data_IF_218428269906
#
_entry.id   IF_218428269906
#
_cell.length_a   1.000
_cell.length_b   1.000
_cell.length_c   1.000
_cell.angle_alpha   90.00
_cell.angle_beta   90.00
_cell.angle_gamma   90.00
#
_symmetry.space_group_name_H-M   'P 1'
#
loop_
_entity.id
_entity.type
_entity.pdbx_description
1 polymer ?
#
# COMPACT_ATOMS: atom_id res chain seq x y z
N UNK A 1 21.33 -38.36 -26.24
CA UNK A 1 21.28 -38.43 -25.01
C UNK A 1 21.02 -37.36 -24.56
N UNK A 2 20.78 -35.90 -25.48
CA UNK A 2 21.17 -34.92 -24.68
C UNK A 2 19.66 -33.61 -24.62
N UNK A 3 18.23 -34.32 -24.34
CA UNK A 3 17.09 -33.66 -24.41
C UNK A 3 16.62 -33.83 -22.88
N UNK A 4 17.44 -34.60 -22.12
CA UNK A 4 17.31 -35.14 -20.78
C UNK A 4 17.51 -33.75 -19.74
N UNK A 5 19.00 -33.48 -20.03
CA UNK A 5 19.04 -32.13 -19.19
C UNK A 5 18.38 -31.05 -19.60
N UNK A 6 18.31 -30.64 -20.71
CA UNK A 6 17.29 -29.49 -21.36
C UNK A 6 16.01 -29.45 -20.70
N UNK A 7 14.94 -30.16 -21.07
CA UNK A 7 14.04 -30.63 -20.24
C UNK A 7 13.56 -30.59 -18.54
N UNK A 8 15.02 -30.95 -17.88
CA UNK A 8 14.98 -30.61 -16.49
C UNK A 8 15.60 -29.20 -16.35
N UNK A 9 16.57 -28.62 -17.15
CA UNK A 9 16.27 -26.86 -16.81
C UNK A 9 15.35 -26.39 -17.27
N UNK A 10 14.43 -26.76 -18.16
CA UNK A 10 12.71 -25.98 -18.62
C UNK A 10 11.96 -26.36 -17.56
N UNK A 11 11.80 -27.42 -16.59
CA UNK A 11 10.89 -27.73 -15.78
C UNK A 11 11.69 -26.83 -14.27
N UNK A 12 13.06 -26.69 -14.16
CA UNK A 12 13.10 -25.30 -12.99
C UNK A 12 12.81 -24.24 -13.54
N UNK A 13 13.01 -23.91 -14.30
CA UNK A 13 12.69 -22.79 -14.80
C UNK A 13 11.35 -21.80 -14.83
N UNK A 14 10.33 -23.24 -15.08
CA UNK A 14 9.07 -22.92 -15.13
C UNK A 14 8.37 -23.15 -13.75
N UNK A 15 8.99 -23.88 -13.01
CA UNK A 15 9.07 -24.03 -11.11
C UNK A 15 9.34 -22.65 -10.74
N UNK A 16 10.12 -21.78 -11.02
CA UNK A 16 10.48 -20.65 -10.52
C UNK A 16 9.48 -19.71 -11.20
N UNK A 17 8.89 -19.66 -12.40
CA UNK A 17 8.03 -18.90 -12.80
C UNK A 17 6.74 -19.03 -12.19
N UNK A 18 6.11 -19.90 -11.39
CA UNK A 18 4.98 -20.05 -10.88
C UNK A 18 5.12 -19.97 -9.12
N UNK A 19 6.52 -19.52 -8.88
CA UNK A 19 5.92 -18.81 -7.39
C UNK A 19 5.03 -17.66 -7.83
N UNK A 20 3.87 -17.63 -7.44
CA UNK A 20 2.90 -16.39 -7.20
C UNK A 20 3.80 -15.44 -6.72
N UNK A 21 3.87 -14.53 -7.65
CA UNK A 21 5.01 -13.34 -7.75
C UNK A 21 4.81 -12.98 -6.35
N UNK A 22 5.52 -12.82 -5.14
CA UNK A 22 5.86 -12.37 -3.71
C UNK A 22 5.14 -10.98 -3.82
N UNK A 23 4.33 -10.83 -3.71
CA UNK A 23 4.01 -9.01 -4.11
C UNK A 23 4.91 -8.52 -3.98
N UNK A 24 5.94 -7.75 -4.46
CA UNK A 24 6.77 -7.54 -3.79
C UNK A 24 6.40 -5.98 -3.61
N UNK A 25 7.25 -5.52 -2.83
CA UNK A 25 6.88 -3.85 -2.34
C UNK A 25 7.10 -2.99 -3.59
N UNK A 26 7.98 -3.77 -4.06
CA UNK A 26 8.73 -2.37 -5.45
C UNK A 26 7.52 -2.64 -6.56
N UNK A 27 6.87 -3.84 -6.77
CA UNK A 27 5.81 -4.25 -7.77
C UNK A 27 4.65 -3.40 -7.33
N UNK A 28 4.47 -3.86 -6.03
CA UNK A 28 2.87 -3.14 -5.75
C UNK A 28 2.72 -1.93 -5.45
N UNK A 29 4.19 -0.85 -5.46
CA UNK A 29 4.17 0.43 -5.43
C UNK A 29 4.10 0.54 -6.91
N UNK A 30 4.66 0.22 -7.85
CA UNK A 30 4.40 0.78 -9.52
C UNK A 30 2.85 0.68 -10.08
N UNK A 31 1.78 -0.21 -9.25
CA UNK A 31 0.70 -0.38 -9.49
C UNK A 31 -0.33 0.40 -8.57
N UNK A 32 -0.88 1.43 -8.87
CA UNK A 32 -1.53 2.70 -7.48
C UNK A 32 -2.86 1.56 -7.60
N UNK A 33 -3.44 1.31 -8.71
CA UNK A 33 -4.74 0.87 -8.72
C UNK A 33 -4.74 -0.45 -7.91
N UNK A 34 -3.96 -1.32 -8.25
CA UNK A 34 -3.91 -2.54 -6.99
C UNK A 34 -3.64 -2.41 -5.90
N UNK A 35 -2.58 -1.42 -5.57
CA UNK A 35 -2.14 -1.29 -3.99
C UNK A 35 -3.49 -0.46 -3.17
N UNK A 36 -4.23 0.64 -4.27
CA UNK A 36 -5.38 0.91 -3.38
C UNK A 36 -6.51 0.30 -3.08
N UNK A 37 -6.80 -0.70 -3.69
CA UNK A 37 -7.91 -2.37 -3.82
C UNK A 37 -7.18 -2.76 -2.66
N UNK A 38 -5.79 -2.85 -2.05
CA UNK A 38 -5.07 -4.17 -1.35
C UNK A 38 -5.41 -3.18 0.00
N UNK A 39 -5.32 -1.93 -0.69
CA UNK A 39 -5.14 -1.41 1.10
C UNK A 39 -6.16 -1.52 1.72
N UNK A 40 -7.68 -1.01 1.04
CA UNK A 40 -8.99 -1.44 1.02
C UNK A 40 -9.65 -2.39 2.02
N UNK A 41 -8.94 -3.54 1.55
CA UNK A 41 -9.09 -5.00 1.53
C UNK A 41 -8.30 -5.09 3.17
N UNK A 42 -7.63 -4.78 3.22
CA UNK A 42 -6.55 -5.01 4.68
C UNK A 42 -6.92 -3.90 5.70
N UNK A 43 -7.67 -2.87 5.26
CA UNK A 43 -8.83 -1.99 6.44
C UNK A 43 -10.08 -2.87 6.59
N UNK A 44 -10.58 -3.57 6.28
CA UNK A 44 -11.38 -3.97 6.07
C UNK A 44 -11.27 -5.91 6.78
N UNK A 45 -9.78 -6.15 6.70
CA UNK A 45 -9.76 -7.44 7.66
C UNK A 45 -9.92 -8.37 7.02
N UNK A 46 -9.90 -8.07 5.54
CA UNK A 46 -9.87 -9.21 4.25
C UNK A 46 -8.62 -10.36 4.09
N UNK A 47 -6.84 -9.97 4.65
CA UNK A 47 -5.96 -10.34 4.54
C UNK A 47 -5.17 -10.65 6.07
N UNK A 48 -4.34 -11.54 5.91
CA UNK A 48 -3.34 -11.83 7.00
C UNK A 48 -2.70 -10.09 7.33
N UNK A 49 -2.25 -10.28 8.90
CA UNK A 49 -1.17 -8.59 9.18
C UNK A 49 0.05 -8.69 8.49
N UNK A 50 0.77 -9.90 8.20
CA UNK A 50 2.24 -9.76 7.63
C UNK A 50 2.14 -9.40 5.97
N UNK A 51 0.71 -9.79 5.16
CA UNK A 51 0.77 -9.37 3.68
C UNK A 51 0.30 -7.81 4.40
N UNK A 52 -0.86 -7.71 5.17
CA UNK A 52 -1.16 -5.52 5.23
C UNK A 52 0.01 -4.89 5.59
N UNK A 53 1.11 -5.51 6.49
CA UNK A 53 2.15 -4.71 6.52
C UNK A 53 3.17 -4.39 5.25
N UNK A 54 3.04 -5.68 4.34
CA UNK A 54 3.98 -5.19 3.17
C UNK A 54 3.23 -4.42 1.78
N UNK A 55 1.67 -4.66 2.10
CA UNK A 55 1.06 -3.42 1.16
C UNK A 55 0.91 -1.76 2.15
N UNK A 56 1.24 -1.59 3.19
CA UNK A 56 0.97 -0.05 3.81
C UNK A 56 2.94 -0.16 3.49
N UNK A 57 3.95 -0.95 3.49
CA UNK A 57 5.43 -0.87 3.03
C UNK A 57 5.03 0.07 1.71
N UNK A 58 4.09 -0.61 0.59
CA UNK A 58 4.48 -0.51 -0.38
C UNK A 58 3.67 0.91 -0.73
N UNK A 59 2.46 1.13 0.35
CA UNK A 59 1.98 2.57 0.03
C UNK A 59 3.09 3.59 0.37
N UNK A 60 3.51 3.62 1.37
CA UNK A 60 5.03 4.31 1.72
C UNK A 60 5.76 4.43 0.97
N UNK A 61 6.33 3.54 0.27
CA UNK A 61 7.23 3.72 -1.03
C UNK A 61 6.71 4.54 -1.94
N UNK A 62 4.98 4.51 -2.46
CA UNK A 62 4.84 4.83 -3.60
C UNK A 62 4.91 6.24 -3.38
N UNK A 63 4.13 6.85 -1.65
CA UNK A 63 4.19 8.14 -1.43
C UNK A 63 5.59 8.85 -1.55
N UNK A 64 6.58 8.21 -0.92
CA UNK A 64 8.03 8.39 -1.17
C UNK A 64 8.42 8.60 -2.50
N UNK A 65 8.02 8.03 -3.86
CA UNK A 65 8.29 8.21 -4.59
C UNK A 65 8.35 9.30 -5.52
N UNK A 66 7.54 10.06 -5.10
CA UNK A 66 6.87 11.34 -5.84
C UNK A 66 6.50 11.20 -7.18
N UNK A 67 6.18 9.68 -7.68
CA UNK A 67 5.40 9.87 -9.05
C UNK A 67 3.66 9.73 -8.50
N UNK A 68 3.04 10.02 -7.47
CA UNK A 68 1.89 10.32 -7.26
C UNK A 68 1.26 10.85 -7.62
N UNK A 69 -0.07 10.90 -8.82
CA UNK A 69 -0.74 11.23 -9.17
C UNK A 69 -1.71 12.36 -8.27
N UNK A 70 -2.66 13.44 -8.55
CA UNK A 70 -3.35 14.37 -7.45
C UNK A 70 -4.26 13.62 -7.09
N UNK A 71 -4.69 12.54 -7.66
CA UNK A 71 -6.06 12.10 -7.48
C UNK A 71 -5.93 10.41 -6.61
N UNK A 72 -4.34 10.11 -6.50
CA UNK A 72 -4.10 8.98 -5.73
C UNK A 72 -3.78 8.84 -4.41
N UNK A 73 -4.09 9.81 -3.29
CA UNK A 73 -4.49 9.97 -2.11
C UNK A 73 -5.25 10.76 -1.67
N UNK A 74 -6.16 10.43 -0.49
CA UNK A 74 -7.59 10.64 -0.06
C UNK A 74 -7.13 12.79 -0.66
N UNK A 75 -8.43 13.44 -0.99
CA UNK A 75 -8.46 14.78 -1.17
C UNK A 75 -9.18 14.87 0.31
N UNK A 76 -8.24 16.30 0.49
CA UNK A 76 -9.10 17.07 1.55
C UNK A 76 -10.78 17.10 2.04
N UNK A 77 -11.54 16.81 0.92
CA UNK A 77 -12.75 16.71 0.80
C UNK A 77 -13.02 14.85 1.52
N UNK A 78 -12.02 14.00 1.38
CA UNK A 78 -12.02 12.88 1.89
C UNK A 78 -11.95 12.29 3.56
N UNK A 79 -10.99 13.99 3.76
CA UNK A 79 -10.76 13.09 4.99
C UNK A 79 -11.63 13.51 6.41
N UNK A 80 -11.38 12.76 7.04
CA UNK A 80 -12.68 12.75 8.22
C UNK A 80 -12.75 14.32 8.99
N UNK A 81 -13.82 14.42 9.46
CA UNK A 81 -13.61 15.94 10.52
C UNK A 81 -12.68 16.48 11.54
N UNK A 82 -11.87 17.36 11.75
CA UNK A 82 -11.08 17.45 12.29
C UNK A 82 -11.84 17.16 13.83
N UNK A 83 -10.77 16.68 14.68
CA UNK A 83 -11.61 15.94 16.30
C UNK A 83 -11.77 17.37 17.02
N UNK A 84 -12.68 17.42 17.99
CA UNK A 84 -12.61 18.69 18.72
C UNK A 84 -11.29 18.79 19.42
N UNK A 85 -10.52 18.15 20.27
CA UNK A 85 -9.44 18.07 20.62
C UNK A 85 -7.88 18.68 19.70
N UNK A 86 -8.68 19.07 18.86
CA UNK A 86 -7.63 20.48 18.01
C UNK A 86 -8.62 21.53 17.98
N UNK A 87 -9.33 21.50 18.60
CA UNK A 87 -9.79 22.78 18.63
C UNK A 87 -9.21 23.33 20.35
N UNK A 88 -8.13 24.27 19.86
CA UNK A 88 -7.62 25.02 20.85
C UNK A 88 -8.09 25.46 22.32
N UNK A 89 -7.46 25.45 23.39
CA UNK A 89 -8.47 26.32 24.68
C UNK A 89 -9.10 27.51 23.51
N UNK A 90 -11.08 27.19 24.05
CA UNK A 90 -11.70 28.17 23.59
C UNK A 90 -11.13 29.22 24.19
N UNK A 91 -10.69 30.49 24.00
CA UNK A 91 -10.75 31.96 24.64
C UNK A 91 -10.98 31.75 25.92
N UNK A 92 -10.67 32.05 26.86
CA UNK A 92 -11.35 32.35 28.17
C UNK A 92 -11.44 34.23 27.70
N UNK A 93 -12.95 34.56 27.64
CA UNK A 93 -12.94 35.42 27.61
C UNK A 93 -12.89 36.33 28.10
N UNK A 94 -11.63 37.42 27.45
CA UNK A 94 -10.67 38.12 27.94
C UNK A 94 -11.52 39.50 28.74
N UNK A 95 -12.22 38.99 30.05
CA UNK A 95 -12.73 39.98 31.06
C UNK A 95 -11.70 41.12 30.92
N UNK A 96 -12.05 42.35 30.43
CA UNK A 96 -11.14 42.91 30.06
C UNK A 96 -11.81 44.00 31.22
N UNK A 97 -10.77 44.61 32.00
CA UNK A 97 -11.12 45.60 33.59
C UNK A 97 -11.69 47.32 32.66
#
# INVERSE_FOLDING_TARGET
MNRVPVLFVIACLLAGCNRPQALSVDALATDPVRLHTLHGQCLRGEHDSAFCVQVEQANLRRFFSGRAGPDEYQTLADLPPIPASFDGPSESTEQRP
#
